data_IF_693069173458
#
_entry.id   IF_693069173458
#
_cell.length_a   1.000
_cell.length_b   1.000
_cell.length_c   1.000
_cell.angle_alpha   90.00
_cell.angle_beta   90.00
_cell.angle_gamma   90.00
#
_symmetry.space_group_name_H-M   'P 1'
#
loop_
_entity.id
_entity.type
_entity.pdbx_description
1 polymer ?
#
# COMPACT_ATOMS: atom_id res chain seq x y z
N UNK A 1 11.66 -4.90 -16.08
CA UNK A 1 11.68 -5.43 -17.71
C UNK A 1 10.77 -5.89 -18.19
N UNK A 2 10.07 -5.39 -19.57
CA UNK A 2 8.68 -6.18 -20.23
C UNK A 2 9.53 -7.18 -20.87
N UNK A 3 8.38 -8.62 -20.58
CA UNK A 3 8.87 -9.72 -21.68
C UNK A 3 8.34 -9.77 -22.79
N UNK A 4 8.61 -9.81 -24.15
CA UNK A 4 7.40 -9.92 -25.37
C UNK A 4 6.79 -11.01 -25.26
N UNK A 5 5.53 -11.14 -26.00
CA UNK A 5 4.93 -12.39 -26.36
C UNK A 5 5.65 -13.36 -27.23
N UNK A 6 6.25 -12.94 -28.38
CA UNK A 6 7.41 -13.56 -28.95
C UNK A 6 8.53 -14.43 -27.89
N UNK A 7 9.32 -13.55 -27.04
CA UNK A 7 9.89 -14.53 -26.30
C UNK A 7 9.53 -15.36 -25.29
N UNK A 8 8.04 -15.39 -25.10
CA UNK A 8 7.11 -16.63 -24.22
C UNK A 8 6.76 -17.35 -24.97
N UNK A 9 6.72 -17.06 -25.94
CA UNK A 9 5.98 -18.38 -27.24
C UNK A 9 7.25 -19.37 -27.61
N UNK A 10 9.08 -18.55 -27.74
CA UNK A 10 9.76 -18.81 -28.11
C UNK A 10 10.36 -20.01 -26.99
N UNK A 11 10.20 -19.87 -25.82
CA UNK A 11 10.81 -21.05 -24.87
C UNK A 11 9.63 -21.39 -24.66
N UNK A 12 8.27 -21.56 -24.87
CA UNK A 12 7.43 -22.56 -24.38
C UNK A 12 7.48 -23.88 -24.25
N UNK A 13 8.29 -24.01 -25.81
CA UNK A 13 8.69 -25.94 -26.04
C UNK A 13 9.38 -26.23 -25.71
N UNK A 14 10.86 -25.59 -25.18
CA UNK A 14 11.96 -25.58 -24.39
C UNK A 14 11.65 -25.83 -22.67
N UNK A 15 10.72 -25.07 -22.03
CA UNK A 15 10.56 -25.11 -20.78
C UNK A 15 9.11 -26.03 -20.56
N UNK A 16 8.68 -27.30 -21.64
CA UNK A 16 7.76 -28.03 -21.23
C UNK A 16 6.47 -27.53 -21.20
N UNK A 17 5.95 -26.28 -21.24
CA UNK A 17 4.51 -25.78 -20.84
C UNK A 17 4.55 -26.11 -19.43
N UNK A 18 5.86 -25.45 -18.82
CA UNK A 18 5.68 -25.22 -17.04
C UNK A 18 5.83 -24.00 -17.09
N UNK A 19 4.97 -23.74 -16.26
CA UNK A 19 4.66 -21.97 -15.93
C UNK A 19 5.77 -21.40 -14.83
N UNK A 20 6.59 -22.72 -14.18
CA UNK A 20 7.74 -21.60 -13.16
C UNK A 20 8.63 -21.51 -14.30
N UNK A 21 8.97 -23.04 -15.05
CA UNK A 21 10.27 -22.84 -15.46
C UNK A 21 10.07 -21.69 -16.91
N UNK A 22 9.24 -21.54 -17.42
CA UNK A 22 8.92 -20.84 -18.22
C UNK A 22 8.95 -19.12 -17.47
N UNK A 23 9.01 -19.03 -16.36
CA UNK A 23 9.18 -17.89 -15.49
C UNK A 23 10.42 -18.05 -15.12
N UNK A 24 11.05 -18.60 -14.95
CA UNK A 24 12.75 -18.47 -14.45
C UNK A 24 13.40 -18.14 -15.40
N UNK A 25 13.21 -18.80 -16.92
CA UNK A 25 14.34 -18.90 -18.04
C UNK A 25 13.99 -17.46 -18.56
N UNK A 26 12.61 -17.13 -18.14
CA UNK A 26 12.36 -15.40 -19.34
C UNK A 26 11.92 -14.75 -18.14
N UNK A 27 12.61 -14.32 -17.01
CA UNK A 27 12.22 -13.63 -16.16
C UNK A 27 10.55 -13.11 -15.78
N UNK A 28 9.92 -13.55 -16.84
CA UNK A 28 8.77 -12.97 -16.62
C UNK A 28 7.80 -13.45 -15.28
N UNK A 29 6.57 -12.49 -15.07
CA UNK A 29 6.42 -12.38 -13.69
C UNK A 29 7.02 -13.00 -12.24
N UNK A 30 8.51 -12.90 -12.56
CA UNK A 30 9.59 -13.20 -11.16
C UNK A 30 9.61 -12.41 -10.19
N UNK A 31 8.66 -10.96 -10.69
CA UNK A 31 9.11 -9.70 -9.50
C UNK A 31 7.75 -9.16 -8.90
N UNK A 32 6.94 -8.71 -9.69
CA UNK A 32 5.36 -8.31 -9.71
C UNK A 32 4.16 -9.90 -9.30
N UNK A 33 4.57 -10.85 -9.84
CA UNK A 33 3.65 -11.93 -9.80
C UNK A 33 2.22 -11.77 -10.88
N UNK A 34 2.38 -10.13 -11.17
CA UNK A 34 1.08 -9.73 -12.23
C UNK A 34 0.50 -10.74 -13.22
N UNK A 35 1.65 -11.02 -14.34
CA UNK A 35 1.54 -11.89 -15.32
C UNK A 35 1.49 -13.21 -15.13
N UNK A 36 1.49 -14.04 -14.00
CA UNK A 36 1.42 -15.48 -13.42
C UNK A 36 0.31 -15.73 -14.10
N UNK A 37 -1.12 -15.49 -13.98
CA UNK A 37 -2.13 -16.09 -14.84
C UNK A 37 -2.25 -16.26 -16.22
N UNK A 38 -1.11 -15.35 -17.15
CA UNK A 38 -1.01 -15.53 -18.28
C UNK A 38 -0.45 -16.35 -19.01
N UNK A 39 1.02 -16.64 -17.69
CA UNK A 39 1.76 -17.45 -18.42
C UNK A 39 1.14 -19.05 -17.89
N UNK A 40 0.40 -18.93 -16.97
CA UNK A 40 -0.39 -20.40 -16.69
C UNK A 40 -1.43 -20.55 -18.10
N UNK A 41 -1.98 -19.55 -18.60
CA UNK A 41 -2.88 -19.60 -19.65
C UNK A 41 -2.21 -20.06 -20.75
N UNK A 42 -1.07 -19.56 -21.40
CA UNK A 42 -0.04 -19.71 -22.21
C UNK A 42 0.60 -21.13 -22.25
N UNK A 43 0.74 -21.68 -20.78
CA UNK A 43 1.04 -22.83 -21.11
C UNK A 43 -0.11 -24.17 -21.01
N UNK A 44 -0.82 -23.63 -21.78
CA UNK A 44 -2.40 -24.49 -21.59
C UNK A 44 -3.14 -25.22 -20.05
N UNK A 45 -2.95 -24.17 -19.38
CA UNK A 45 -3.93 -24.53 -17.90
C UNK A 45 -5.14 -23.92 -18.01
N UNK A 46 -6.15 -24.94 -17.92
CA UNK A 46 -7.71 -24.54 -18.41
C UNK A 46 -7.91 -23.98 -16.90
N UNK A 47 -6.88 -23.99 -15.65
CA UNK A 47 -7.88 -23.66 -14.50
C UNK A 47 -7.94 -22.41 -14.65
N UNK A 48 -8.99 -21.52 -14.24
CA UNK A 48 -9.35 -20.59 -13.73
C UNK A 48 -9.12 -20.72 -12.18
N UNK A 49 -7.92 -20.61 -12.01
CA UNK A 49 -7.43 -20.60 -10.22
C UNK A 49 -7.53 -19.22 -9.88
N UNK A 50 -8.73 -18.79 -9.11
CA UNK A 50 -8.47 -17.59 -8.27
C UNK A 50 -7.35 -17.50 -7.75
N UNK A 51 -6.60 -15.71 -8.55
CA UNK A 51 -5.80 -15.32 -8.05
C UNK A 51 -5.23 -15.46 -6.38
N UNK A 52 -4.54 -16.11 -5.72
CA UNK A 52 -4.42 -16.01 -4.65
C UNK A 52 -4.25 -14.36 -3.90
N UNK A 53 -4.83 -14.54 -2.92
CA UNK A 53 -5.11 -13.11 -2.27
C UNK A 53 -5.57 -11.77 -2.96
N UNK A 54 -6.55 -11.71 -4.41
CA UNK A 54 -6.72 -10.86 -4.88
C UNK A 54 -8.39 -10.47 -3.44
N UNK A 55 -9.14 -11.55 -3.28
CA UNK A 55 -10.22 -11.48 -2.16
C UNK A 55 -9.58 -10.40 -1.29
N UNK A 56 -8.88 -10.61 -0.34
CA UNK A 56 -8.25 -10.26 0.63
C UNK A 56 -7.84 -8.51 0.12
N UNK A 57 -7.01 -8.74 -1.02
CA UNK A 57 -6.18 -7.70 -1.37
C UNK A 57 -7.76 -6.30 -1.25
N UNK A 58 -8.74 -7.12 -1.97
CA UNK A 58 -10.14 -5.90 -2.33
C UNK A 58 -10.57 -5.45 -0.77
N UNK A 59 -10.75 -6.34 0.11
CA UNK A 59 -11.30 -6.27 1.16
C UNK A 59 -10.37 -5.24 1.76
N UNK A 60 -9.28 -5.33 2.18
CA UNK A 60 -8.06 -4.31 3.01
C UNK A 60 -8.14 -3.21 1.93
N UNK A 61 -8.29 -2.92 0.71
CA UNK A 61 -7.97 -1.93 0.00
C UNK A 61 -9.30 -1.27 -0.08
N UNK A 62 -10.83 -1.42 0.30
CA UNK A 62 -11.81 -0.67 0.32
C UNK A 62 -11.49 -0.47 2.19
N UNK A 63 -11.55 -1.09 3.29
CA UNK A 63 -11.23 -1.04 4.47
C UNK A 63 -10.44 0.89 4.55
N UNK A 64 -8.90 0.67 3.71
CA UNK A 64 -8.39 1.33 3.61
C UNK A 64 -9.31 3.02 3.08
N UNK A 65 -9.57 2.58 2.08
CA UNK A 65 -10.44 3.86 1.47
C UNK A 65 -11.49 4.54 2.64
N UNK A 66 -12.17 3.50 2.98
CA UNK A 66 -12.97 4.08 3.93
C UNK A 66 -12.18 4.84 5.09
N UNK A 67 -11.50 3.92 5.88
CA UNK A 67 -10.44 4.73 6.48
C UNK A 67 -9.90 5.86 6.28
N UNK A 68 -9.48 6.65 5.15
CA UNK A 68 -8.99 7.78 4.48
C UNK A 68 -10.33 8.71 4.50
N UNK A 69 -11.17 7.82 4.20
CA UNK A 69 -12.69 9.24 4.18
C UNK A 69 -12.77 9.35 5.59
N UNK A 70 -13.14 8.47 6.57
CA UNK A 70 -13.20 9.17 7.92
C UNK A 70 -12.41 9.98 8.12
N UNK A 71 -10.82 9.94 7.32
CA UNK A 71 -9.96 10.95 7.87
C UNK A 71 -10.17 12.20 7.30
N UNK A 72 -10.81 12.45 6.24
CA UNK A 72 -10.98 13.81 5.61
C UNK A 72 -12.45 14.31 6.09
N UNK A 73 -13.33 13.20 6.19
CA UNK A 73 -14.48 14.17 6.80
C UNK A 73 -14.98 13.97 8.43
N UNK A 74 -14.46 13.10 9.37
CA UNK A 74 -14.77 13.03 10.66
C UNK A 74 -14.35 14.03 11.17
N UNK A 75 -15.90 14.96 12.04
CA UNK A 75 -14.90 16.42 12.58
C UNK A 75 -14.17 15.83 13.69
N UNK A 76 -13.10 16.58 13.96
CA UNK A 76 -12.02 16.55 15.36
C UNK A 76 -13.04 16.32 16.51
N UNK A 77 -12.63 15.44 17.54
CA UNK A 77 -13.28 15.02 18.80
C UNK A 77 -13.59 16.20 19.78
N UNK A 78 -14.21 16.61 20.22
CA UNK A 78 -14.57 17.85 20.67
C UNK A 78 -13.68 17.45 22.07
N UNK A 79 -13.07 18.69 23.02
CA UNK A 79 -12.81 18.41 24.66
C UNK A 79 -13.55 17.72 24.90
N UNK A 80 -12.92 16.73 25.92
CA UNK A 80 -13.13 16.12 27.11
C UNK A 80 -13.98 16.91 28.27
N UNK A 81 -15.45 17.06 28.58
CA UNK A 81 -15.42 18.05 29.84
C UNK A 81 -15.09 17.45 31.13
N UNK A 82 -14.53 16.64 31.13
CA UNK A 82 -14.16 16.33 32.64
C UNK A 82 -12.47 15.10 32.61
N UNK A 83 -11.69 15.72 33.46
CA UNK A 83 -10.22 14.55 33.68
C UNK A 83 -10.65 13.48 34.40
N UNK A 84 -11.93 12.78 34.70
CA UNK A 84 -12.29 11.46 35.26
C UNK A 84 -12.80 10.83 34.02
N UNK A 85 -13.11 11.74 32.80
CA UNK A 85 -13.73 10.98 31.48
C UNK A 85 -12.82 9.89 30.95
N UNK A 86 -13.23 8.83 30.26
CA UNK A 86 -12.71 7.80 29.57
C UNK A 86 -11.93 8.90 27.89
N UNK A 87 -12.94 9.63 27.61
CA UNK A 87 -12.46 10.82 26.83
C UNK A 87 -11.28 11.80 26.79
N UNK A 88 -10.89 11.95 28.09
CA UNK A 88 -9.58 12.58 28.55
C UNK A 88 -8.35 12.03 28.80
N UNK A 89 -8.88 10.77 28.77
CA UNK A 89 -7.76 9.28 28.75
C UNK A 89 -7.29 9.51 27.26
N UNK A 90 -8.17 9.48 26.34
CA UNK A 90 -8.00 9.24 24.58
C UNK A 90 -6.99 10.66 24.43
N UNK A 91 -7.68 11.79 25.04
CA UNK A 91 -7.26 13.14 25.16
C UNK A 91 -5.35 12.91 24.65
N UNK A 92 -4.80 12.44 25.46
CA UNK A 92 -3.64 12.37 26.03
C UNK A 92 -2.82 11.76 25.26
N UNK A 93 -3.31 10.78 24.14
CA UNK A 93 -2.55 10.45 22.92
C UNK A 93 -1.86 11.51 22.40
N UNK A 94 -2.62 12.63 22.33
CA UNK A 94 -2.18 13.82 21.17
C UNK A 94 -2.01 14.79 22.12
N UNK A 95 -2.34 14.94 23.16
CA UNK A 95 -2.08 16.13 24.10
C UNK A 95 -0.71 16.22 24.93
N UNK A 96 -0.07 14.98 25.32
CA UNK A 96 0.95 14.66 26.18
C UNK A 96 2.03 14.52 25.65
N UNK A 97 3.38 15.24 25.73
CA UNK A 97 3.88 15.19 24.96
C UNK A 97 4.81 13.98 24.58
N UNK A 98 4.93 13.13 25.62
CA UNK A 98 5.81 11.98 26.10
C UNK A 98 5.50 11.03 24.77
N UNK A 99 3.80 10.92 25.40
CA UNK A 99 2.90 9.95 24.20
C UNK A 99 2.80 10.16 23.27
N UNK A 100 2.78 11.37 22.46
CA UNK A 100 3.07 11.94 21.51
C UNK A 100 4.46 11.80 20.71
N UNK A 101 5.56 11.60 21.37
CA UNK A 101 6.70 10.97 20.75
C UNK A 101 6.78 9.99 20.42
N UNK A 102 5.92 8.48 21.80
CA UNK A 102 6.01 7.23 21.47
C UNK A 102 5.18 6.89 19.87
N UNK A 103 4.17 8.10 19.99
CA UNK A 103 3.40 7.62 18.70
C UNK A 103 3.67 8.10 17.45
N UNK A 104 4.24 8.98 17.49
CA UNK A 104 5.37 9.90 16.15
C UNK A 104 6.79 8.62 15.39
N UNK A 105 7.04 8.19 16.97
CA UNK A 105 8.30 7.37 16.63
C UNK A 105 7.28 5.88 15.96
N UNK A 106 6.61 5.32 16.66
CA UNK A 106 5.86 4.23 16.22
C UNK A 106 5.29 4.37 14.73
N UNK A 107 5.10 5.68 14.35
CA UNK A 107 4.42 6.57 12.73
C UNK A 107 5.74 6.01 12.11
N UNK A 108 6.72 6.38 12.47
CA UNK A 108 8.07 6.07 11.79
C UNK A 108 8.44 4.77 11.43
N UNK A 109 8.35 3.87 12.45
CA UNK A 109 8.52 2.45 12.76
C UNK A 109 7.89 2.03 11.25
N UNK A 110 6.51 2.06 11.64
CA UNK A 110 5.42 1.57 10.56
C UNK A 110 5.79 1.78 8.92
N UNK A 111 5.95 3.34 8.72
CA UNK A 111 6.70 3.66 7.32
C UNK A 111 7.90 2.90 7.06
N UNK A 112 8.72 3.13 8.02
CA UNK A 112 9.96 2.25 7.40
C UNK A 112 9.40 0.85 7.42
N UNK A 113 8.23 0.25 8.04
CA UNK A 113 8.33 -1.27 7.22
C UNK A 113 7.55 -1.32 6.06
N UNK A 114 6.02 -0.58 5.97
CA UNK A 114 6.07 -0.14 4.61
C UNK A 114 6.75 -0.16 3.31
N UNK A 115 7.88 0.31 3.56
CA UNK A 115 8.77 -0.08 2.64
C UNK A 115 9.88 -1.10 1.71
N UNK A 116 9.46 -2.58 2.97
CA UNK A 116 9.86 -3.38 2.44
C UNK A 116 8.98 -3.85 1.20
N UNK A 117 8.00 -3.32 1.06
CA UNK A 117 7.51 -4.18 -0.42
C UNK A 117 8.24 -3.26 -1.69
N UNK A 118 9.44 -2.24 -1.34
CA UNK A 118 9.89 -1.55 -2.42
C UNK A 118 11.23 -2.06 -2.40
N UNK A 119 11.61 -2.71 -1.11
CA UNK A 119 13.10 -3.41 -1.30
C UNK A 119 12.91 -4.98 -1.53
N UNK A 120 11.57 -5.64 -1.47
CA UNK A 120 11.37 -6.72 -2.04
C UNK A 120 11.53 -7.01 -3.61
N UNK A 121 11.45 -5.43 -4.19
CA UNK A 121 11.03 -5.55 -5.94
C UNK A 121 12.76 -5.42 -6.26
N UNK A 122 13.46 -4.57 -5.51
CA UNK A 122 14.89 -4.68 -5.59
C UNK A 122 16.02 -5.47 -5.58
N UNK A 123 15.78 -6.24 -4.40
CA UNK A 123 16.58 -7.12 -3.71
C UNK A 123 16.44 -8.73 -4.55
N UNK A 124 16.92 -9.26 -4.93
CA UNK A 124 16.44 -10.78 -5.04
C UNK A 124 16.28 -11.62 -3.89
N UNK A 125 17.33 -11.25 -3.18
CA UNK A 125 17.49 -12.66 -1.74
C UNK A 125 16.28 -12.33 -0.90
N UNK A 126 15.43 -11.06 -1.11
CA UNK A 126 14.39 -11.14 -0.34
C UNK A 126 12.83 -10.86 -0.89
N UNK A 127 13.02 -11.49 -1.99
CA UNK A 127 11.65 -12.22 -2.81
C UNK A 127 11.37 -13.36 -2.19
N UNK A 128 11.22 -13.47 -0.74
CA UNK A 128 10.25 -14.84 -0.26
C UNK A 128 8.92 -15.06 -0.05
N UNK A 129 7.91 -15.92 -0.47
CA UNK A 129 6.65 -15.60 -0.33
C UNK A 129 6.20 -15.32 -1.70
N UNK A 130 4.70 -15.81 -1.53
CA UNK A 130 3.77 -15.10 -3.19
C UNK A 130 3.53 -13.77 -3.00
N UNK A 131 3.98 -12.98 -3.48
CA UNK A 131 3.85 -11.70 -3.83
C UNK A 131 2.44 -11.02 -3.86
N UNK A 132 1.23 -11.66 -3.76
CA UNK A 132 0.31 -10.89 -3.48
C UNK A 132 0.49 -10.74 -1.81
N UNK A 133 0.40 -11.63 -0.98
CA UNK A 133 0.62 -11.65 0.41
C UNK A 133 1.60 -10.36 0.85
N UNK A 134 2.58 -9.76 0.01
CA UNK A 134 3.31 -8.49 0.27
C UNK A 134 2.27 -7.57 -0.01
N UNK A 135 1.36 -7.46 -1.31
CA UNK A 135 0.24 -6.61 -1.09
C UNK A 135 -0.56 -6.65 -0.29
N UNK A 136 -0.92 -7.42 0.13
CA UNK A 136 -2.34 -7.29 1.36
C UNK A 136 -1.21 -6.96 2.52
N UNK A 137 -0.08 -7.39 2.89
CA UNK A 137 0.48 -6.89 3.79
C UNK A 137 0.79 -5.31 3.73
N UNK A 138 1.30 -4.87 2.74
CA UNK A 138 1.50 -3.42 2.50
C UNK A 138 0.29 -2.55 2.84
N UNK A 139 -1.50 -2.77 2.18
CA UNK A 139 -2.28 -2.32 2.26
C UNK A 139 -2.92 -2.49 4.05
N UNK A 140 -2.94 -3.12 4.49
CA UNK A 140 -2.67 -3.74 6.15
C UNK A 140 -1.98 -2.24 6.90
N UNK A 141 -0.50 -2.25 6.79
CA UNK A 141 0.19 -1.49 7.01
C UNK A 141 -0.39 -0.31 7.15
N UNK A 142 -0.72 0.09 5.84
CA UNK A 142 -0.95 1.41 5.54
C UNK A 142 -2.45 1.74 6.36
N UNK A 143 -3.36 0.61 6.32
CA UNK A 143 -4.66 0.95 7.42
C UNK A 143 -3.80 1.39 8.91
N UNK A 144 -3.19 0.60 9.31
CA UNK A 144 -2.62 0.48 10.58
C UNK A 144 -1.74 1.98 10.90
N UNK A 145 -0.98 2.65 9.87
CA UNK A 145 -0.21 3.93 9.93
C UNK A 145 -1.78 4.76 9.97
N UNK A 146 -2.49 4.73 9.38
CA UNK A 146 -3.63 5.52 9.30
C UNK A 146 -4.46 6.02 10.56
N UNK A 147 -4.44 4.86 11.49
CA UNK A 147 -4.88 4.46 12.64
C UNK A 147 -4.28 5.11 13.79
N UNK A 148 -2.65 4.97 13.62
CA UNK A 148 -2.08 5.74 14.56
C UNK A 148 -1.49 7.29 14.19
N UNK A 149 -1.61 7.30 13.11
CA UNK A 149 -1.61 9.00 12.98
C UNK A 149 -2.43 9.55 13.44
N UNK A 150 -4.39 8.79 13.19
CA UNK A 150 -5.15 9.99 13.98
C UNK A 150 -4.77 9.94 15.86
N UNK A 151 -4.56 8.92 16.16
CA UNK A 151 -3.79 8.78 17.61
C UNK A 151 -2.53 9.61 17.82
N UNK A 152 -2.01 9.43 16.97
CA UNK A 152 -0.76 11.02 17.18
C UNK A 152 -1.24 12.44 17.35
N UNK A 153 -2.12 12.81 16.09
CA UNK A 153 -2.75 14.33 15.50
C UNK A 153 -3.81 14.47 16.01
N UNK A 154 -4.81 13.73 16.57
CA UNK A 154 -5.58 13.73 17.11
C UNK A 154 -7.36 14.66 16.31
N UNK A 155 -7.21 13.94 14.84
CA UNK A 155 -8.16 14.21 13.88
C UNK A 155 -7.78 15.56 13.36
N UNK A 156 -6.85 16.35 13.86
CA UNK A 156 -6.08 17.60 12.78
C UNK A 156 -5.11 17.77 12.14
N UNK A 157 -5.70 18.64 11.01
CA UNK A 157 -4.62 18.36 9.73
C UNK A 157 -3.37 19.49 10.10
N UNK A 158 -3.80 19.88 10.80
CA UNK A 158 -2.23 20.97 11.33
C UNK A 158 -2.39 22.41 10.39
N UNK A 159 -1.32 23.06 10.22
CA UNK A 159 -1.28 24.25 9.79
C UNK A 159 0.49 23.90 9.41
N UNK A 160 0.80 24.92 8.06
CA UNK A 160 2.64 24.92 7.15
C UNK A 160 2.75 23.43 7.10
N UNK A 161 4.26 23.28 7.92
CA UNK A 161 4.42 21.98 7.89
C UNK A 161 3.66 20.74 7.55
N UNK A 162 3.25 20.93 8.92
CA UNK A 162 2.04 20.10 9.13
C UNK A 162 0.82 19.19 8.54
N UNK A 163 0.54 20.49 7.98
CA UNK A 163 -0.53 20.30 7.02
C UNK A 163 -0.04 19.87 5.90
N UNK A 164 1.11 20.18 5.02
CA UNK A 164 1.42 19.27 4.00
C UNK A 164 1.87 18.10 4.46
N UNK A 165 2.41 17.80 5.23
CA UNK A 165 2.72 16.75 5.93
C UNK A 165 1.86 15.07 5.79
N UNK A 166 0.69 16.11 6.69
CA UNK A 166 -0.98 15.19 6.97
C UNK A 166 -1.22 14.79 5.30
N UNK A 167 -1.42 15.69 4.50
CA UNK A 167 -1.77 15.69 2.97
C UNK A 167 -1.30 14.74 2.37
N UNK A 168 -0.12 15.11 2.49
CA UNK A 168 0.75 14.06 1.33
C UNK A 168 0.16 12.84 1.81
N UNK A 169 0.50 12.12 3.01
CA UNK A 169 0.43 11.11 3.56
C UNK A 169 -1.03 10.93 3.70
N UNK A 170 -2.03 11.25 3.76
CA UNK A 170 -3.73 11.12 3.14
C UNK A 170 -3.64 10.24 2.10
N UNK A 171 -3.17 11.42 0.98
CA UNK A 171 -3.35 11.76 -0.46
C UNK A 171 -2.33 10.01 -1.15
N UNK A 172 -1.31 9.91 -0.27
CA UNK A 172 -0.15 8.51 -0.42
C UNK A 172 -1.25 7.28 -0.18
N UNK A 173 -1.98 7.13 0.74
CA UNK A 173 -2.77 6.01 1.27
C UNK A 173 -4.44 5.99 0.49
N UNK A 174 -4.94 7.49 0.06
CA UNK A 174 -5.67 6.99 -1.24
C UNK A 174 -5.62 6.61 -1.96
N UNK A 175 -4.28 7.06 -2.77
CA UNK A 175 -3.93 6.60 -3.67
C UNK A 175 -3.76 5.11 -3.93
N UNK A 176 -2.82 4.35 -2.93
CA UNK A 176 -2.26 3.08 -2.35
C UNK A 176 -3.79 2.26 -2.23
N UNK A 177 -4.77 2.56 -1.98
CA UNK A 177 -6.39 2.18 -1.74
C UNK A 177 -6.67 1.98 -3.28
N UNK A 178 -7.04 3.07 -3.69
CA UNK A 178 -7.15 2.83 -5.15
C UNK A 178 -6.68 1.99 -5.81
N UNK A 179 -5.44 2.04 -6.20
CA UNK A 179 -3.81 1.20 -6.42
C UNK A 179 -4.67 -0.12 -6.24
N UNK A 180 -4.82 -0.50 -5.21
CA UNK A 180 -5.06 -1.87 -4.53
C UNK A 180 -6.32 -2.29 -4.94
N UNK A 181 -7.38 -1.29 -5.00
CA UNK A 181 -8.70 -1.99 -5.85
C UNK A 181 -8.66 -2.33 -6.91
N UNK A 182 -8.01 -1.46 -7.37
CA UNK A 182 -7.72 -1.61 -9.28
C UNK A 182 -6.77 -2.93 -9.50
N UNK A 183 -6.18 -3.12 -8.86
CA UNK A 183 -5.21 -4.72 -8.61
C UNK A 183 -5.82 -5.93 -8.51
N UNK A 184 -7.18 -5.47 -7.70
CA UNK A 184 -7.57 -6.60 -7.33
C UNK A 184 -9.01 -7.49 -8.26
N UNK A 185 -9.43 -6.29 -8.93
CA UNK A 185 -10.25 -6.16 -10.22
C UNK A 185 -9.49 -6.37 -11.08
N UNK A 186 -8.57 -5.89 -11.65
CA UNK A 186 -7.90 -6.69 -12.52
C UNK A 186 -7.24 -7.93 -12.23
N UNK A 187 -6.58 -8.82 -11.45
CA UNK A 187 -7.36 -9.90 -11.03
C UNK A 187 -8.11 -11.04 -11.48
N UNK A 188 -9.40 -10.28 -11.51
CA UNK A 188 -10.59 -11.20 -11.59
C UNK A 188 -10.75 -11.81 -13.00
N UNK A 189 -9.77 -11.38 -13.91
CA UNK A 189 -10.15 -11.79 -15.68
C UNK A 189 -10.59 -10.89 -16.74
N UNK A 190 -11.12 -11.16 -18.02
CA UNK A 190 -10.99 -10.46 -18.74
C UNK A 190 -12.89 -9.71 -18.90
N UNK A 191 -13.50 -9.71 -17.52
CA UNK A 191 -14.42 -8.62 -17.63
C UNK A 191 -14.08 -7.13 -18.03
N UNK A 192 -15.36 -6.61 -18.13
CA UNK A 192 -14.90 -4.68 -18.63
C UNK A 192 -14.53 -4.76 -17.74
N UNK A 193 -14.94 -4.28 -16.45
CA UNK A 193 -14.58 -3.74 -15.09
C UNK A 193 -12.54 -4.23 -15.15
N UNK A 194 -11.97 -5.29 -15.34
CA UNK A 194 -10.73 -5.83 -15.20
C UNK A 194 -10.02 -5.15 -16.59
N UNK A 195 -10.36 -4.98 -17.79
CA UNK A 195 -9.96 -4.45 -18.56
C UNK A 195 -9.93 -3.15 -18.41
N UNK A 196 -11.10 -2.15 -18.01
CA UNK A 196 -10.90 -0.33 -17.34
C UNK A 196 -9.87 -0.45 -16.08
N UNK A 197 -9.43 -1.40 -15.01
CA UNK A 197 -8.57 -1.62 -14.42
C UNK A 197 -7.30 -1.70 -14.54
N UNK A 198 -7.11 -2.75 -15.41
CA UNK A 198 -5.68 -2.65 -16.25
C UNK A 198 -5.43 -1.34 -17.03
N UNK A 199 -6.35 -0.03 -17.59
CA UNK A 199 -6.27 0.64 -18.08
C UNK A 199 -5.82 1.61 -16.99
N UNK A 200 -6.06 2.14 -16.05
CA UNK A 200 -5.49 2.66 -15.14
C UNK A 200 -4.86 2.93 -13.90
N UNK A 201 -4.93 1.42 -13.40
CA UNK A 201 -3.82 0.92 -12.45
C UNK A 201 -2.16 1.61 -12.28
N UNK A 202 -1.73 1.69 -13.70
CA UNK A 202 -0.37 2.01 -13.75
C UNK A 202 -0.10 3.50 -13.41
N UNK A 203 -1.20 4.36 -14.18
CA UNK A 203 -1.00 5.57 -13.48
C UNK A 203 -1.28 5.69 -12.56
N UNK A 204 -2.36 5.40 -11.06
CA UNK A 204 -2.63 5.42 -9.98
C UNK A 204 -1.36 4.69 -9.42
N UNK A 205 -0.63 3.53 -9.73
CA UNK A 205 0.39 3.18 -8.75
C UNK A 205 1.85 4.42 -9.11
N UNK A 206 1.73 4.80 -10.12
CA UNK A 206 2.83 6.04 -10.58
C UNK A 206 2.91 7.01 -9.80
N UNK A 207 1.41 7.80 -10.02
CA UNK A 207 1.29 8.82 -8.81
C UNK A 207 1.46 8.56 -7.22
N UNK A 208 0.80 7.00 -6.89
CA UNK A 208 1.50 6.76 -5.27
C UNK A 208 3.06 6.64 -5.23
N UNK A 209 3.76 6.49 -6.20
CA UNK A 209 5.20 6.54 -6.01
C UNK A 209 5.53 7.56 -5.94
N UNK A 210 5.38 8.38 -6.99
CA UNK A 210 5.48 10.20 -7.03
C UNK A 210 5.01 10.84 -5.86
N UNK A 211 4.49 11.14 -5.83
CA UNK A 211 3.48 11.53 -4.28
C UNK A 211 4.01 10.97 -2.89
N UNK A 212 4.48 9.71 -3.08
CA UNK A 212 5.97 9.02 -1.79
C UNK A 212 6.95 10.19 -1.60
N UNK A 213 7.67 10.67 -2.59
CA UNK A 213 9.02 11.02 -2.93
C UNK A 213 9.00 12.50 -1.86
N UNK A 214 8.30 13.53 -1.36
CA UNK A 214 7.91 14.17 -0.86
C UNK A 214 8.44 13.94 0.80
N UNK A 215 7.19 12.78 1.13
CA UNK A 215 6.90 12.52 2.67
C UNK A 215 8.48 12.41 3.19
N UNK A 216 9.46 11.40 3.25
CA UNK A 216 10.99 11.11 3.68
C UNK A 216 11.28 13.01 4.41
N UNK A 217 11.41 13.83 3.03
CA UNK A 217 12.00 15.14 3.54
C UNK A 217 10.93 15.86 4.03
N UNK A 218 9.33 16.25 3.91
CA UNK A 218 8.29 16.88 4.97
C UNK A 218 8.62 16.18 6.53
N UNK A 219 8.52 14.77 6.81
CA UNK A 219 9.24 13.87 7.97
C UNK A 219 10.18 14.16 8.53
N UNK A 220 11.71 14.47 7.65
CA UNK A 220 13.02 15.02 8.35
C UNK A 220 12.59 16.41 9.11
N UNK A 221 11.81 17.27 8.07
CA UNK A 221 11.69 18.76 8.79
C UNK A 221 11.03 18.45 9.84
N UNK A 222 9.47 17.55 9.99
CA UNK A 222 8.59 17.91 11.13
C UNK A 222 9.56 17.34 12.51
N UNK A 223 10.24 16.32 12.53
CA UNK A 223 10.86 16.04 13.31
C UNK A 223 12.10 16.99 13.89
N UNK A 224 13.04 17.70 12.80
CA UNK A 224 13.70 18.19 13.13
C UNK A 224 13.50 19.80 14.25
N UNK A 225 12.00 20.20 13.51
CA UNK A 225 11.31 21.42 14.17
C UNK A 225 10.64 21.14 15.30
N UNK A 226 10.32 19.68 15.85
CA UNK A 226 9.77 19.51 17.09
C UNK A 226 11.04 19.18 18.27
N UNK A 227 12.18 19.20 17.61
CA UNK A 227 13.35 18.97 18.72
C UNK A 227 13.99 20.30 19.10
N UNK A 228 13.97 21.44 17.55
CA UNK A 228 14.94 22.21 17.41
C UNK A 228 14.26 23.69 18.00
N UNK A 229 12.88 23.51 17.18
CA UNK A 229 12.11 25.20 17.77
C UNK A 229 10.98 24.91 18.66
#
# INVERSE_FOLDING_TARGET
MSVSKGTLVACLAKCKHDPKLLADETSASTVCGSCEPLLEELCGATTTSKPKGARSLLIFSIVALVAVLITIFAPPPGMADSVESWRYRVEQFWRDGVIKQITGYSLMGIFLIGLLLSLRKRFKWFRFGHFAYWRVFHTVFGIISLIALFVHTGFRFGYNLNFWLMFTFVALNLLGAAAGIFAAIESAGTTQAALFARRFRPALTYAHLVLFWPLPVLLTFHILSVYFY
#
